data_IF_525797263681
#
_entry.id   IF_525797263681
#
_cell.length_a   1.000
_cell.length_b   1.000
_cell.length_c   1.000
_cell.angle_alpha   90.00
_cell.angle_beta   90.00
_cell.angle_gamma   90.00
#
_symmetry.space_group_name_H-M   'P 1'
#
loop_
_entity.id
_entity.type
_entity.pdbx_description
1 polymer ?
#
# COMPACT_ATOMS: atom_id res chain seq x y z
N UNK A 1 2.35 7.61 -0.05
CA UNK A 1 1.75 6.51 0.53
C UNK A 1 2.19 6.49 1.67
N UNK A 2 1.90 6.39 2.77
CA UNK A 2 1.82 6.01 4.16
C UNK A 2 2.25 4.58 4.76
N UNK A 3 2.72 4.20 5.22
CA UNK A 3 3.14 2.33 6.03
C UNK A 3 2.74 2.61 7.76
N UNK A 4 1.79 1.98 7.98
CA UNK A 4 1.98 1.94 9.53
C UNK A 4 1.86 0.51 10.33
N UNK A 5 2.95 -0.29 10.99
CA UNK A 5 2.89 -1.17 11.05
C UNK A 5 1.66 -1.26 12.42
N UNK A 6 1.00 -2.71 11.72
CA UNK A 6 -0.07 -3.02 12.78
C UNK A 6 0.83 -4.43 13.60
N UNK A 7 0.54 -4.18 14.90
CA UNK A 7 0.70 -4.97 16.02
C UNK A 7 -0.33 -5.84 16.70
N UNK A 8 -0.18 -7.20 16.50
CA UNK A 8 -1.33 -8.11 17.71
C UNK A 8 -0.55 -8.68 18.64
N UNK A 9 -1.01 -8.56 20.24
CA UNK A 9 -0.24 -9.16 21.51
C UNK A 9 1.75 -8.78 21.27
N UNK A 10 1.55 -7.46 20.77
CA UNK A 10 3.25 -7.33 20.93
C UNK A 10 4.32 -7.62 19.95
N UNK A 11 3.36 -8.83 18.81
CA UNK A 11 3.80 -9.23 17.68
C UNK A 11 3.90 -8.56 16.53
N UNK A 12 4.46 -8.36 15.10
CA UNK A 12 4.77 -7.18 14.55
C UNK A 12 3.81 -7.89 13.34
N UNK A 13 2.43 -7.89 12.75
CA UNK A 13 1.44 -9.01 11.75
C UNK A 13 1.91 -8.22 10.59
N UNK A 14 1.72 -7.23 10.57
CA UNK A 14 1.85 -6.70 8.86
C UNK A 14 2.04 -4.66 8.74
N UNK A 15 1.63 -4.49 7.99
CA UNK A 15 1.82 -2.91 7.83
C UNK A 15 0.35 -2.41 6.91
N UNK A 16 -0.15 -1.94 7.25
CA UNK A 16 -1.40 -0.73 6.72
C UNK A 16 -0.61 0.21 5.75
N UNK A 17 -0.89 -0.33 5.09
CA UNK A 17 -0.44 0.88 3.78
C UNK A 17 -1.75 1.62 3.12
N UNK A 18 -1.45 3.02 3.51
CA UNK A 18 -2.52 3.80 2.59
C UNK A 18 -1.39 4.57 1.50
N UNK A 19 -2.67 4.34 0.15
CA UNK A 19 -1.96 4.35 -1.32
C UNK A 19 -3.00 5.73 -1.41
N UNK A 20 -2.49 7.41 -1.64
CA UNK A 20 -3.44 8.57 -1.90
C UNK A 20 -3.88 8.27 -3.52
N UNK A 21 -4.55 9.17 -3.79
CA UNK A 21 -4.78 9.42 -5.21
C UNK A 21 -3.98 9.90 -6.23
N UNK A 22 -3.93 8.97 -7.49
CA UNK A 22 -3.24 9.12 -8.28
C UNK A 22 -3.40 9.88 -9.63
N UNK A 23 -3.44 11.11 -9.65
CA UNK A 23 -3.44 12.11 -10.74
C UNK A 23 -2.75 12.33 -11.64
N UNK A 24 -2.84 12.30 -13.21
CA UNK A 24 -2.26 13.17 -14.53
C UNK A 24 -2.57 13.78 -15.01
N UNK A 25 -1.60 14.53 -15.73
CA UNK A 25 -1.87 15.62 -16.26
C UNK A 25 -1.75 15.89 -17.20
N UNK A 26 -2.59 16.52 -18.39
CA UNK A 26 -2.75 16.79 -19.66
C UNK A 26 -3.27 17.66 -20.53
N UNK A 27 -2.62 18.50 -21.32
CA UNK A 27 -2.87 19.36 -21.76
C UNK A 27 -4.15 19.68 -22.74
N UNK A 28 -5.85 19.46 -22.82
CA UNK A 28 -6.58 19.79 -23.59
C UNK A 28 -5.87 20.44 -24.76
N UNK A 29 -6.95 20.04 -25.90
CA UNK A 29 -7.30 20.56 -26.72
C UNK A 29 -7.86 21.95 -27.33
N UNK A 30 -8.27 22.73 -26.07
CA UNK A 30 -8.46 24.20 -25.99
C UNK A 30 -7.43 24.94 -25.22
N UNK A 31 -5.91 23.67 -24.78
CA UNK A 31 -4.86 24.44 -24.11
C UNK A 31 -5.05 24.65 -22.26
N UNK A 32 -5.86 24.05 -21.77
CA UNK A 32 -6.32 24.02 -21.02
C UNK A 32 -5.47 22.90 -19.93
N UNK A 33 -4.98 22.94 -18.90
CA UNK A 33 -4.22 21.85 -17.98
C UNK A 33 -5.40 21.24 -17.58
N UNK A 34 -5.76 19.81 -17.26
CA UNK A 34 -6.49 18.96 -16.99
C UNK A 34 -6.27 18.21 -16.01
N UNK A 35 -6.54 17.85 -15.30
CA UNK A 35 -6.17 16.41 -13.97
C UNK A 35 -7.44 15.26 -14.40
N UNK A 36 -6.85 13.87 -14.54
CA UNK A 36 -7.04 12.65 -14.69
C UNK A 36 -7.45 11.69 -13.13
N UNK A 37 -8.20 11.33 -12.79
CA UNK A 37 -7.46 10.34 -11.58
C UNK A 37 -7.38 9.14 -12.28
N UNK A 38 -6.00 8.62 -11.83
CA UNK A 38 -5.41 7.16 -12.36
C UNK A 38 -6.15 6.47 -11.65
N UNK A 39 -5.83 6.69 -10.39
CA UNK A 39 -5.65 5.42 -9.10
C UNK A 39 -6.34 5.91 -7.80
N UNK A 40 -7.20 5.40 -7.92
CA UNK A 40 -7.90 5.97 -6.55
C UNK A 40 -7.11 5.53 -4.97
N UNK A 41 -7.90 6.33 -4.41
CA UNK A 41 -7.19 5.91 -3.26
C UNK A 41 -7.39 4.81 -2.20
N UNK A 42 -6.65 4.18 -1.72
CA UNK A 42 -6.70 2.72 -1.32
C UNK A 42 -6.01 2.43 0.43
N UNK A 43 -6.69 1.95 0.59
CA UNK A 43 -5.99 1.37 2.36
C UNK A 43 -5.89 -0.43 1.89
N UNK A 44 -4.61 -1.00 1.94
CA UNK A 44 -4.04 -2.29 1.74
C UNK A 44 -3.30 -3.00 2.96
N UNK A 45 -3.78 -4.30 3.55
CA UNK A 45 -3.01 -4.70 4.70
C UNK A 45 -1.88 -5.64 4.04
N UNK A 46 -0.92 -5.08 4.14
CA UNK A 46 0.54 -6.44 3.66
C UNK A 46 0.63 -7.01 4.91
N UNK A 47 0.61 -8.32 5.01
CA UNK A 47 0.86 -8.84 5.90
C UNK A 47 2.74 -9.09 6.32
N UNK A 48 3.68 -9.59 6.84
CA UNK A 48 5.09 -9.19 7.25
C UNK A 48 4.56 -11.03 6.52
N UNK A 49 5.23 -11.49 5.25
CA UNK A 49 5.86 -12.47 5.39
C UNK A 49 6.16 -13.06 6.59
N UNK A 50 5.34 -14.25 7.45
CA UNK A 50 6.06 -15.19 8.16
C UNK A 50 7.14 -15.81 7.84
N UNK A 51 8.47 -14.47 8.35
CA UNK A 51 9.80 -15.70 8.02
C UNK A 51 9.50 -17.25 7.91
N UNK A 52 9.28 -18.16 7.39
CA UNK A 52 9.56 -19.21 7.11
C UNK A 52 10.44 -19.90 7.75
N UNK A 53 9.55 -19.96 9.45
CA UNK A 53 10.80 -20.40 10.49
C UNK A 53 11.50 -21.35 9.70
N UNK A 54 12.64 -21.13 10.24
CA UNK A 54 13.45 -21.96 10.05
C UNK A 54 13.53 -22.79 10.76
N UNK A 55 12.74 -23.37 11.33
CA UNK A 55 12.10 -24.99 11.90
C UNK A 55 11.28 -25.57 11.09
N UNK A 56 11.54 -25.86 9.97
CA UNK A 56 11.07 -27.21 9.88
C UNK A 56 11.72 -28.21 10.83
N UNK A 57 11.79 -28.43 11.93
CA UNK A 57 12.60 -29.37 12.88
C UNK A 57 11.37 -30.46 12.61
N UNK A 58 11.73 -31.47 12.23
CA UNK A 58 10.78 -32.66 12.52
C UNK A 58 10.06 -33.07 12.90
N UNK A 59 8.78 -33.45 12.55
CA UNK A 59 7.34 -34.33 12.54
C UNK A 59 7.31 -34.52 11.45
#
# INVERSE_FOLDING_TARGET
>A
MKREPVYEKDELIGYRVSIPDSFMTFRDARGYESFFLVRPAREEFVPVAKQSSMFDEED
#
